data_IF_506781523370
#
_entry.id   IF_506781523370
#
_cell.length_a   1.000
_cell.length_b   1.000
_cell.length_c   1.000
_cell.angle_alpha   90.00
_cell.angle_beta   90.00
_cell.angle_gamma   90.00
#
_symmetry.space_group_name_H-M   'P 1'
#
loop_
_entity.id
_entity.type
_entity.pdbx_description
1 polymer ?
#
# COMPACT_ATOMS: atom_id res chain seq x y z
N UNK A 1 -5.43 6.26 19.77
CA UNK A 1 -4.83 5.14 19.17
C UNK A 1 -4.13 5.67 17.79
N UNK A 2 -3.00 4.85 17.15
CA UNK A 2 -2.56 4.76 15.51
C UNK A 2 -3.66 4.28 14.96
N UNK A 3 -4.00 2.89 15.65
CA UNK A 3 -5.08 2.50 15.01
C UNK A 3 -6.29 3.56 14.17
N UNK A 4 -6.68 3.92 15.11
CA UNK A 4 -8.08 4.65 15.09
C UNK A 4 -7.82 5.66 14.06
N UNK A 5 -6.74 6.72 14.11
CA UNK A 5 -6.04 7.67 12.99
C UNK A 5 -6.50 7.16 11.51
N UNK A 6 -5.42 5.65 11.34
CA UNK A 6 -5.05 5.04 10.21
C UNK A 6 -6.30 4.87 9.23
N UNK A 7 -7.53 4.47 10.27
CA UNK A 7 -8.64 3.69 9.76
C UNK A 7 -9.93 5.13 9.49
N UNK A 8 -9.16 6.51 9.92
CA UNK A 8 -10.58 7.31 9.82
C UNK A 8 -10.50 8.05 8.64
N UNK A 9 -11.73 8.06 7.44
CA UNK A 9 -11.76 8.87 6.80
C UNK A 9 -11.84 10.15 6.68
N UNK A 10 -11.49 10.95 5.73
CA UNK A 10 -11.31 12.56 6.07
C UNK A 10 -10.96 12.44 4.64
N UNK A 11 -11.24 13.62 4.02
CA UNK A 11 -10.78 14.71 2.62
C UNK A 11 -9.63 15.32 2.87
N UNK A 12 -8.54 14.69 2.44
CA UNK A 12 -7.17 14.58 2.60
C UNK A 12 -6.50 15.53 1.06
N UNK A 13 -7.44 16.22 0.94
CA UNK A 13 -7.36 17.07 -0.48
C UNK A 13 -8.09 16.51 -1.65
N UNK A 14 -8.45 15.12 -1.12
CA UNK A 14 -9.44 14.23 -2.26
C UNK A 14 -10.96 15.00 -2.36
N UNK A 15 -11.65 14.48 -3.66
CA UNK A 15 -12.66 14.74 -3.59
C UNK A 15 -14.05 13.60 -2.61
N UNK A 16 -13.16 13.13 -2.07
CA UNK A 16 -14.04 11.62 -1.62
C UNK A 16 -13.09 11.04 -0.36
N UNK A 17 -14.13 11.52 0.85
CA UNK A 17 -13.13 10.86 1.72
C UNK A 17 -12.60 9.66 2.10
N UNK A 18 -10.95 9.49 1.92
CA UNK A 18 -9.89 7.96 2.34
C UNK A 18 -9.44 7.95 3.47
N UNK A 19 -9.53 6.70 3.60
CA UNK A 19 -8.52 6.62 5.01
C UNK A 19 -6.80 6.04 4.56
N UNK A 20 -5.79 6.68 5.30
CA UNK A 20 -4.75 5.80 5.28
C UNK A 20 -4.56 4.69 4.48
N UNK A 21 -5.51 3.67 5.32
CA UNK A 21 -5.47 2.24 5.00
C UNK A 21 -5.71 1.90 3.50
N UNK A 22 -6.61 3.03 2.98
CA UNK A 22 -6.98 2.85 1.99
C UNK A 22 -6.04 3.43 0.37
N UNK A 23 -5.33 4.75 1.11
CA UNK A 23 -4.36 5.17 0.19
C UNK A 23 -3.20 4.00 0.05
N UNK A 24 -2.73 3.30 1.21
CA UNK A 24 -1.55 2.07 1.08
C UNK A 24 -1.91 1.24 0.10
N UNK A 25 -3.23 0.58 -0.32
CA UNK A 25 -3.85 -0.29 -0.82
C UNK A 25 -3.83 0.62 -2.47
N UNK A 26 -4.09 1.67 -2.53
CA UNK A 26 -3.83 2.25 -4.06
C UNK A 26 -2.79 2.78 -4.41
N UNK A 27 -1.95 2.85 -3.51
CA UNK A 27 -0.27 3.19 -3.76
C UNK A 27 0.76 2.06 -4.53
N UNK A 28 0.39 0.67 -3.25
CA UNK A 28 0.82 -0.63 -3.46
C UNK A 28 0.21 -1.33 -4.67
N UNK A 29 -1.23 -0.57 -5.29
CA UNK A 29 -1.61 -1.27 -7.03
C UNK A 29 -1.20 -0.24 -7.64
N UNK A 30 -1.08 1.09 -7.54
CA UNK A 30 -0.43 1.56 -8.30
C UNK A 30 1.06 1.38 -9.31
N UNK A 31 2.12 0.82 -7.69
CA UNK A 31 3.19 0.99 -7.75
C UNK A 31 3.48 -0.82 -8.86
N UNK A 32 2.42 -1.01 -8.32
CA UNK A 32 2.84 -3.14 -8.95
C UNK A 32 1.87 -3.44 -9.77
N UNK A 33 0.90 -2.67 -10.67
CA UNK A 33 -0.35 -2.88 -11.59
C UNK A 33 0.61 -4.27 -12.34
N UNK A 34 1.75 -3.77 -12.90
CA UNK A 34 2.08 -4.63 -13.59
C UNK A 34 2.49 -6.34 -13.40
N UNK A 35 2.21 -6.58 -12.40
CA UNK A 35 2.78 -8.04 -11.78
C UNK A 35 1.57 -8.66 -11.64
N UNK A 36 0.31 -7.99 -11.72
CA UNK A 36 -1.03 -8.79 -12.10
C UNK A 36 -1.22 -9.89 -10.71
N UNK A 37 -1.23 -9.27 -9.62
CA UNK A 37 -1.40 -10.05 -8.98
C UNK A 37 -2.69 -10.25 -8.16
N UNK A 38 -2.98 -11.60 -7.59
CA UNK A 38 -4.45 -11.57 -7.09
C UNK A 38 -4.90 -11.41 -5.67
N UNK A 39 -5.63 -10.86 -5.04
CA UNK A 39 -6.07 -10.58 -4.25
C UNK A 39 -5.22 -10.81 -2.77
N UNK A 40 -5.08 -12.60 -2.91
CA UNK A 40 -4.68 -13.09 -1.66
C UNK A 40 -3.13 -12.63 -1.67
N UNK A 41 -2.24 -12.41 -2.95
CA UNK A 41 -0.51 -12.26 -3.02
C UNK A 41 -0.66 -10.54 -2.52
N UNK A 42 -1.42 -9.36 -2.88
CA UNK A 42 -1.26 -8.36 -2.52
C UNK A 42 -1.37 -8.24 -0.90
N UNK A 43 -3.06 -8.99 -0.65
CA UNK A 43 -3.08 -9.12 1.36
C UNK A 43 -1.44 -9.82 1.95
N UNK A 44 -1.02 -10.55 1.23
CA UNK A 44 0.05 -11.15 2.32
C UNK A 44 1.34 -9.99 2.12
N UNK A 45 1.63 -9.23 1.05
CA UNK A 45 2.32 -8.24 0.78
C UNK A 45 2.47 -7.35 1.25
N UNK A 46 0.86 -6.36 1.77
CA UNK A 46 0.71 -5.39 2.67
C UNK A 46 1.10 -6.20 4.03
N UNK A 47 0.60 -7.15 4.42
CA UNK A 47 0.58 -7.65 5.55
C UNK A 47 -0.95 -7.39 6.29
N UNK A 48 -1.79 -7.39 5.38
CA UNK A 48 -3.46 -7.31 5.64
C UNK A 48 -3.73 -8.58 5.59
N UNK A 49 -4.86 -9.22 6.54
CA UNK A 49 -5.78 -10.52 6.85
C UNK A 49 -6.70 -10.39 5.42
N UNK A 50 -6.49 -11.84 4.70
CA UNK A 50 -7.32 -11.61 3.31
C UNK A 50 -8.98 -10.89 3.65
N UNK A 51 -9.38 -10.95 4.88
CA UNK A 51 -10.76 -10.89 5.18
C UNK A 51 -10.72 -9.53 5.15
N UNK A 52 -9.80 -8.14 5.38
CA UNK A 52 -9.78 -7.33 5.58
C UNK A 52 -9.08 -6.47 4.64
N UNK A 53 -8.49 -7.37 4.13
CA UNK A 53 -8.41 -7.33 3.12
C UNK A 53 -9.45 -6.90 1.41
N UNK A 54 -10.52 -8.11 1.57
CA UNK A 54 -11.23 -7.93 0.97
C UNK A 54 -12.20 -6.74 1.27
N UNK A 55 -12.80 -6.15 2.32
CA UNK A 55 -13.09 -5.26 3.14
C UNK A 55 -12.74 -3.83 2.63
N UNK A 56 -11.85 -3.78 2.51
CA UNK A 56 -11.07 -2.38 1.83
C UNK A 56 -11.12 -2.45 0.38
N UNK A 57 -10.82 -3.61 -0.31
CA UNK A 57 -11.06 -3.41 -1.65
C UNK A 57 -13.10 -3.15 -1.85
N UNK A 58 -13.83 -3.86 -1.30
CA UNK A 58 -15.05 -3.39 -1.58
C UNK A 58 -15.22 -1.92 -1.31
N UNK A 59 -15.00 -1.52 -0.03
CA UNK A 59 -15.15 -0.12 -0.02
C UNK A 59 -14.33 0.68 -1.03
N UNK A 60 -13.26 0.58 -1.57
CA UNK A 60 -12.81 1.40 -2.70
C UNK A 60 -13.49 0.76 -3.94
N UNK A 61 -14.19 0.20 -4.34
CA UNK A 61 -14.48 -0.28 -5.29
C UNK A 61 -16.10 0.97 -5.28
N UNK A 62 -16.45 0.55 -4.15
CA UNK A 62 -17.72 1.29 -4.08
C UNK A 62 -18.03 2.78 -4.05
N UNK A 63 -16.46 3.51 -4.07
CA UNK A 63 -16.08 4.41 -3.90
C UNK A 63 -15.67 5.07 -5.45
N UNK A 64 -16.07 3.83 -5.97
CA UNK A 64 -15.23 3.80 -7.88
C UNK A 64 -14.16 4.16 -8.05
N UNK A 65 -12.98 4.35 -7.28
CA UNK A 65 -11.28 4.14 -6.92
C UNK A 65 -11.05 2.73 -7.73
N UNK A 66 -11.73 1.60 -7.18
CA UNK A 66 -10.81 0.84 -7.56
C UNK A 66 -11.98 -0.46 -8.96
N UNK A 67 -11.61 -1.39 -9.96
CA UNK A 67 -12.25 -2.05 -10.45
C UNK A 67 -11.68 -3.62 -10.29
N UNK A 68 -12.68 -4.70 -9.84
CA UNK A 68 -12.26 -6.14 -10.48
C UNK A 68 -12.49 -6.81 -11.47
N UNK A 69 -11.50 -7.59 -12.08
CA UNK A 69 -11.25 -8.18 -13.17
C UNK A 69 -11.37 -9.53 -12.94
N UNK A 70 -12.02 -10.84 -13.95
CA UNK A 70 -11.68 -12.02 -13.39
C UNK A 70 -10.83 -12.25 -14.77
N UNK A 71 -9.75 -13.09 -14.23
CA UNK A 71 -8.89 -13.54 -15.39
C UNK A 71 -9.70 -14.41 -16.13
N UNK A 72 -9.52 -15.01 -17.52
CA UNK A 72 -10.16 -15.60 -18.49
C UNK A 72 -10.24 -17.23 -18.43
N UNK A 73 -10.88 -17.82 -18.06
CA UNK A 73 -11.22 -19.38 -18.15
C UNK A 73 -10.49 -19.39 -15.94
N UNK A 74 -10.39 -18.41 -15.10
CA UNK A 74 -10.63 -18.39 -13.88
C UNK A 74 -10.85 -17.65 -13.15
N UNK A 75 -12.40 -17.85 -12.82
CA UNK A 75 -13.32 -16.63 -12.30
C UNK A 75 -12.69 -16.58 -10.78
N UNK A 76 -12.10 -17.61 -9.99
CA UNK A 76 -11.46 -17.78 -8.81
C UNK A 76 -10.17 -16.78 -8.71
N UNK A 77 -9.35 -16.27 -9.53
CA UNK A 77 -8.70 -15.25 -9.64
C UNK A 77 -8.94 -13.99 -10.15
N UNK A 78 -9.85 -13.10 -8.98
CA UNK A 78 -9.54 -11.44 -9.05
C UNK A 78 -8.17 -10.59 -8.89
N UNK A 79 -8.36 -10.22 -9.79
CA UNK A 79 -7.41 -8.71 -10.45
C UNK A 79 -8.23 -7.93 -9.99
N UNK A 80 -7.49 -6.83 -9.59
CA UNK A 80 -7.86 -5.30 -9.17
C UNK A 80 -6.87 -4.34 -9.83
N UNK A 81 -7.60 -3.71 -10.69
CA UNK A 81 -6.88 -1.93 -11.32
C UNK A 81 -7.36 -0.65 -10.54
N UNK A 82 -6.30 0.10 -10.26
CA UNK A 82 -6.88 1.38 -9.94
C UNK A 82 -7.74 1.87 -11.28
N UNK A 83 -9.22 2.47 -10.95
CA UNK A 83 -9.67 3.53 -12.01
C UNK A 83 -8.95 4.85 -12.25
N UNK A 84 -9.42 5.49 -13.22
CA UNK A 84 -8.66 6.90 -13.59
C UNK A 84 -9.38 8.12 -12.42
N UNK A 85 -10.14 7.70 -12.09
CA UNK A 85 -10.64 8.65 -10.76
C UNK A 85 -10.53 8.76 -9.24
N UNK A 86 -9.47 6.72 -9.63
CA UNK A 86 -8.88 6.26 -8.77
C UNK A 86 -7.29 6.99 -8.55
N UNK A 87 -6.96 7.39 -9.41
CA UNK A 87 -5.14 7.76 -9.62
C UNK A 87 -5.89 9.13 -9.70
N UNK A 88 -6.76 9.78 -9.97
CA UNK A 88 -6.83 11.24 -10.07
C UNK A 88 -6.74 11.14 -8.19
N UNK A 89 -8.25 10.74 -7.67
CA UNK A 89 -7.73 11.00 -6.22
C UNK A 89 -6.27 10.77 -5.31
N UNK A 90 -5.58 9.66 -5.80
CA UNK A 90 -4.32 9.22 -5.26
C UNK A 90 -2.90 10.80 -5.48
N UNK A 91 -3.32 11.00 -7.09
CA UNK A 91 -2.25 12.49 -7.10
C UNK A 91 -3.19 13.98 -6.17
N UNK A 92 -4.32 13.94 -6.19
CA UNK A 92 -4.73 14.95 -5.40
C UNK A 92 -4.40 14.60 -3.55
N UNK A 93 -4.26 13.29 -3.25
CA UNK A 93 -3.97 12.86 -1.69
C UNK A 93 -2.51 13.24 -1.79
N UNK A 94 -1.44 12.64 -2.76
CA UNK A 94 -0.03 12.83 -2.72
C UNK A 94 0.10 14.20 -2.85
N UNK A 95 -0.45 15.21 -3.27
CA UNK A 95 0.00 16.48 -3.28
C UNK A 95 -0.41 17.04 -1.99
N UNK A 96 -1.72 16.62 -1.81
CA UNK A 96 -2.17 17.40 0.08
C UNK A 96 -1.31 16.87 0.59
N UNK A 97 -0.42 15.84 1.36
CA UNK A 97 0.30 14.93 2.51
C UNK A 97 1.41 16.07 1.89
N UNK A 98 2.14 15.67 0.77
CA UNK A 98 3.74 16.83 0.34
C UNK A 98 3.53 17.83 1.07
N UNK A 99 2.67 18.99 0.70
CA UNK A 99 2.03 20.38 0.71
C UNK A 99 1.91 20.66 2.87
N UNK A 100 1.03 19.52 3.09
CA UNK A 100 0.83 19.70 4.88
C UNK A 100 1.73 19.06 5.71
N UNK A 101 2.58 18.38 5.50
CA UNK A 101 3.38 17.28 6.54
C UNK A 101 4.78 17.08 5.70
N UNK A 102 5.18 16.71 4.52
CA UNK A 102 6.42 17.05 3.99
C UNK A 102 7.17 17.84 3.67
N UNK A 103 6.78 18.89 3.52
CA UNK A 103 7.13 20.19 2.95
C UNK A 103 8.14 20.83 4.18
N UNK A 104 7.27 20.87 5.34
CA UNK A 104 8.44 21.50 6.57
C UNK A 104 9.42 20.65 6.87
N UNK A 105 9.61 19.11 6.11
CA UNK A 105 10.33 18.27 7.10
C UNK A 105 11.49 18.82 5.62
N UNK A 106 11.44 18.88 4.51
CA UNK A 106 12.29 19.16 3.05
C UNK A 106 13.07 20.77 3.58
N UNK A 107 11.97 21.56 3.68
CA UNK A 107 12.56 23.09 4.39
C UNK A 107 13.77 23.08 5.42
N UNK A 108 13.68 21.91 6.57
CA UNK A 108 14.19 21.51 7.19
C UNK A 108 15.79 20.73 6.90
N UNK A 109 15.34 20.13 5.83
CA UNK A 109 16.81 19.28 5.25
C UNK A 109 17.38 19.68 4.38
N UNK A 110 16.83 20.92 3.79
CA UNK A 110 17.94 21.99 3.14
C UNK A 110 19.17 22.55 3.84
N UNK A 111 18.69 22.68 5.40
CA UNK A 111 20.10 23.05 6.24
C UNK A 111 20.88 22.12 6.51
N UNK A 112 20.70 20.60 6.05
CA UNK A 112 21.46 20.17 6.53
C UNK A 112 22.43 19.42 5.72
N UNK A 113 23.85 18.96 5.94
CA UNK A 113 24.95 18.97 5.24
C UNK A 113 24.17 17.60 3.92
N UNK A 114 24.93 17.74 2.53
CA UNK A 114 24.13 16.37 2.27
C UNK A 114 24.96 15.44 2.62
N UNK A 115 25.98 15.29 3.11
CA UNK A 115 27.11 13.88 3.31
C UNK A 115 25.99 13.52 4.97
N UNK A 116 25.46 14.29 5.57
CA UNK A 116 24.88 13.85 6.84
C UNK A 116 23.73 13.08 6.48
N UNK A 117 22.39 14.05 5.25
CA UNK A 117 21.89 13.40 4.70
C UNK A 117 22.17 12.01 3.99
N UNK A 118 22.99 12.10 3.28
CA UNK A 118 23.81 10.63 2.51
C UNK A 118 23.42 9.20 3.26
N UNK A 119 24.45 9.74 4.70
CA UNK A 119 24.58 8.64 5.86
C UNK A 119 23.60 8.42 6.69
N UNK A 120 22.32 9.08 7.14
CA UNK A 120 20.93 8.97 7.04
C UNK A 120 20.08 8.05 5.95
N UNK A 121 20.36 7.96 4.97
CA UNK A 121 19.44 7.53 3.81
C UNK A 121 20.21 6.24 3.67
N UNK A 122 21.74 5.98 3.98
CA UNK A 122 22.40 4.55 4.14
C UNK A 122 22.09 3.46 5.09
N UNK A 123 21.89 4.10 6.59
CA UNK A 123 21.16 3.78 7.71
C UNK A 123 20.04 3.04 7.46
N UNK A 124 18.99 4.03 7.07
CA UNK A 124 17.74 3.40 6.68
C UNK A 124 17.30 2.49 6.06
N UNK A 125 18.25 2.51 4.60
CA UNK A 125 18.72 1.31 3.91
C UNK A 125 19.07 -0.06 5.22
N UNK A 126 20.10 0.05 5.47
CA UNK A 126 20.01 -0.76 6.32
C UNK A 126 19.54 -1.59 7.02
N UNK A 127 18.82 -0.67 7.62
CA UNK A 127 17.78 -0.57 8.94
C UNK A 127 16.40 -2.16 8.43
N UNK A 128 16.15 -1.60 6.93
CA UNK A 128 15.12 -2.07 6.15
C UNK A 128 15.52 -3.47 5.68
N UNK A 129 16.69 -3.54 4.77
CA UNK A 129 17.53 -4.69 4.73
C UNK A 129 17.30 -5.97 5.46
N UNK A 130 18.07 -5.52 7.38
CA UNK A 130 17.82 -6.59 8.13
C UNK A 130 16.09 -6.69 8.17
N UNK A 131 15.34 -5.96 8.40
CA UNK A 131 14.01 -6.47 8.08
C UNK A 131 13.42 -7.29 7.14
N UNK A 132 14.20 -7.00 5.32
CA UNK A 132 13.77 -8.42 5.39
C UNK A 132 14.30 -9.79 4.96
N UNK A 133 15.40 -10.04 5.72
CA UNK A 133 16.48 -11.06 6.15
C UNK A 133 15.96 -11.73 6.93
N UNK A 134 14.95 -10.98 8.13
CA UNK A 134 14.14 -11.50 9.10
C UNK A 134 12.51 -12.35 8.49
N UNK A 135 12.38 -12.25 7.50
CA UNK A 135 11.67 -13.02 7.06
C UNK A 135 11.89 -14.19 6.09
N UNK A 136 10.92 -15.10 7.00
CA UNK A 136 11.52 -16.70 6.52
C UNK A 136 11.49 -16.72 5.21
N UNK A 137 13.30 -17.40 4.98
CA UNK A 137 13.40 -18.06 3.63
C UNK A 137 12.48 -18.95 3.63
N UNK A 138 12.29 -19.85 2.88
CA UNK A 138 11.33 -20.93 2.93
C UNK A 138 10.09 -21.31 2.34
N UNK A 139 10.43 -22.59 1.60
CA UNK A 139 9.67 -22.98 0.94
C UNK A 139 8.11 -23.52 1.77
N UNK A 140 7.21 -22.48 1.71
CA UNK A 140 5.86 -22.53 2.92
C UNK A 140 5.03 -24.48 2.37
N UNK A 141 5.14 -24.51 3.82
CA UNK A 141 4.46 -25.73 3.74
C UNK A 141 3.09 -25.23 3.71
N UNK A 142 1.63 -26.01 3.34
CA UNK A 142 0.71 -25.89 4.20
C UNK A 142 0.43 -27.05 5.59
N UNK A 143 -0.13 -25.80 6.62
CA UNK A 143 -0.69 -26.54 7.67
C UNK A 143 -1.37 -27.62 7.27
N UNK A 144 -1.09 -28.80 7.79
CA UNK A 144 -2.31 -30.26 7.30
C UNK A 144 -1.82 -31.18 6.00
N UNK A 145 -1.06 -30.65 5.70
CA UNK A 145 -0.10 -32.29 4.81
C UNK A 145 0.54 -32.90 5.59
N UNK A 146 0.36 -33.64 6.91
CA UNK A 146 0.76 -34.78 7.22
C UNK A 146 0.97 -35.23 5.87
N UNK A 147 2.44 -35.72 5.35
CA UNK A 147 2.83 -36.99 4.96
C UNK A 147 1.85 -38.60 5.23
N UNK A 148 1.44 -38.78 4.72
CA UNK A 148 1.03 -40.55 4.73
C UNK A 148 2.27 -41.13 4.48
#
# INVERSE_FOLDING_TARGET
TYAAVYKKEALYGTDIPISFEQVQVLEYLLENEQLNQNMSMIASRLGITPSNFTRIVNKLSGKNLLEKYYVEGNRKNIVIRVTDFGKEQYSSYSKWIYENSFSKLFVRMEKVPEEILWELAQGFEEALWLQEKSSTEGKLIPVGETKK
#
